data_IF_534026968519
#
_entry.id   IF_534026968519
#
_cell.length_a   1.000
_cell.length_b   1.000
_cell.length_c   1.000
_cell.angle_alpha   90.00
_cell.angle_beta   90.00
_cell.angle_gamma   90.00
#
_symmetry.space_group_name_H-M   'P 1'
#
loop_
_entity.id
_entity.type
_entity.pdbx_description
1 polymer ?
#
# COMPACT_ATOMS: atom_id res chain seq x y z
N UNK A 1 -42.02 19.69 -38.11
CA UNK A 1 -41.15 20.29 -36.80
C UNK A 1 -40.85 19.29 -35.65
N UNK A 2 -41.47 18.47 -35.48
CA UNK A 2 -41.20 16.98 -34.53
C UNK A 2 -39.80 16.17 -34.55
N UNK A 3 -39.66 15.74 -36.18
CA UNK A 3 -38.50 15.27 -36.71
C UNK A 3 -37.24 16.01 -36.38
N UNK A 4 -37.00 17.43 -36.46
CA UNK A 4 -35.83 17.90 -35.90
C UNK A 4 -35.36 17.69 -34.28
N UNK A 5 -36.43 18.09 -33.73
CA UNK A 5 -35.97 17.75 -32.30
C UNK A 5 -35.55 16.16 -31.43
N UNK A 6 -36.16 15.01 -32.43
CA UNK A 6 -35.41 13.92 -32.32
C UNK A 6 -34.04 13.62 -32.62
N UNK A 7 -33.66 14.71 -34.00
CA UNK A 7 -32.12 14.27 -34.42
C UNK A 7 -31.34 15.20 -33.16
N UNK A 8 -31.53 16.00 -32.42
CA UNK A 8 -30.89 16.64 -31.35
C UNK A 8 -30.71 16.53 -30.36
N UNK A 9 -31.51 15.26 -29.76
CA UNK A 9 -31.90 14.73 -28.50
C UNK A 9 -31.01 13.37 -28.32
N UNK A 10 -30.96 12.69 -29.88
CA UNK A 10 -30.13 11.46 -30.15
C UNK A 10 -28.64 11.92 -30.42
N UNK A 11 -28.01 13.27 -31.07
CA UNK A 11 -26.86 13.03 -31.30
C UNK A 11 -26.43 13.61 -29.92
N UNK A 12 -26.64 14.51 -28.78
CA UNK A 12 -26.94 14.85 -27.86
C UNK A 12 -26.37 13.52 -26.67
N UNK A 13 -27.71 12.11 -26.81
CA UNK A 13 -26.90 10.98 -25.96
C UNK A 13 -25.71 10.52 -26.42
N UNK A 14 -25.29 10.42 -27.80
CA UNK A 14 -24.34 9.63 -28.57
C UNK A 14 -22.72 10.43 -28.06
N UNK A 15 -23.14 11.76 -28.07
CA UNK A 15 -21.89 12.61 -27.23
C UNK A 15 -21.70 12.36 -25.52
N UNK A 16 -22.98 12.18 -25.06
CA UNK A 16 -22.80 11.76 -23.56
C UNK A 16 -22.45 10.43 -23.16
N UNK A 17 -22.47 9.59 -24.03
CA UNK A 17 -21.95 8.01 -24.32
C UNK A 17 -20.83 8.16 -24.17
N UNK A 18 -20.44 8.65 -25.79
CA UNK A 18 -18.40 9.19 -26.00
C UNK A 18 -17.81 9.09 -24.20
N UNK A 19 -18.33 10.51 -24.34
CA UNK A 19 -17.61 11.14 -23.21
C UNK A 19 -17.66 10.46 -21.99
N UNK A 20 -18.71 9.26 -21.56
CA UNK A 20 -18.47 8.67 -20.36
C UNK A 20 -17.53 7.42 -20.37
N UNK A 21 -17.29 6.77 -21.78
CA UNK A 21 -16.37 6.17 -22.58
C UNK A 21 -14.99 6.54 -22.18
N UNK A 22 -15.07 7.36 -22.88
CA UNK A 22 -13.44 8.19 -22.63
C UNK A 22 -13.35 8.65 -21.28
N UNK A 23 -13.81 9.26 -20.48
CA UNK A 23 -13.53 9.11 -18.82
C UNK A 23 -13.28 7.94 -18.39
N UNK A 24 -13.99 6.57 -18.60
CA UNK A 24 -13.55 5.97 -18.12
C UNK A 24 -12.49 4.74 -18.66
N UNK A 25 -11.98 5.10 -19.91
CA UNK A 25 -10.53 4.72 -20.64
C UNK A 25 -9.70 5.53 -19.89
N UNK A 26 -9.71 6.82 -19.20
CA UNK A 26 -8.95 7.64 -18.73
C UNK A 26 -8.54 7.47 -17.71
N UNK A 27 -8.78 6.76 -16.77
CA UNK A 27 -9.27 6.59 -15.74
C UNK A 27 -8.69 5.15 -15.37
N UNK A 28 -9.10 4.21 -16.32
CA UNK A 28 -8.80 2.58 -16.50
C UNK A 28 -7.00 3.08 -16.71
N UNK A 29 -6.49 4.19 -17.57
CA UNK A 29 -5.00 4.08 -18.07
C UNK A 29 -4.51 4.87 -16.44
N UNK A 30 -5.07 5.75 -15.73
CA UNK A 30 -4.50 6.33 -14.75
C UNK A 30 -4.23 5.25 -13.40
N UNK A 31 -5.03 4.31 -13.01
CA UNK A 31 -4.80 3.29 -12.26
C UNK A 31 -3.94 2.01 -12.54
N UNK A 32 -3.81 2.32 -14.21
CA UNK A 32 -2.32 1.17 -14.54
C UNK A 32 -1.16 1.60 -14.31
N UNK A 33 -0.75 3.43 -14.79
CA UNK A 33 0.22 3.93 -13.91
C UNK A 33 0.40 3.82 -12.67
N UNK A 34 -0.19 3.83 -11.64
CA UNK A 34 -0.35 3.59 -10.33
C UNK A 34 0.36 2.34 -10.22
N UNK A 35 -0.35 1.37 -10.63
CA UNK A 35 0.13 0.27 -10.50
C UNK A 35 1.26 0.04 -10.73
N UNK A 36 1.79 0.34 -11.88
CA UNK A 36 3.43 0.09 -12.54
C UNK A 36 4.71 1.06 -11.58
N UNK A 37 4.16 2.58 -11.33
CA UNK A 37 4.88 2.88 -9.97
C UNK A 37 5.13 2.26 -8.99
N UNK A 38 4.29 1.38 -8.46
CA UNK A 38 4.24 0.60 -7.35
C UNK A 38 5.16 -0.70 -7.39
N UNK A 39 4.87 -1.27 -8.86
CA UNK A 39 5.36 -2.32 -9.51
C UNK A 39 7.27 -1.90 -9.61
N UNK A 40 7.37 -1.09 -9.96
CA UNK A 40 8.78 -0.43 -9.88
C UNK A 40 9.43 -0.14 -8.77
N UNK A 41 8.97 0.54 -7.79
CA UNK A 41 9.35 0.63 -6.29
C UNK A 41 9.30 -0.51 -5.62
N UNK A 42 8.61 -1.50 -5.60
CA UNK A 42 8.89 -2.92 -5.29
C UNK A 42 10.09 -3.83 -5.80
N UNK A 43 10.52 -3.92 -7.37
CA UNK A 43 11.78 -3.70 -7.60
C UNK A 43 12.78 -3.24 -7.65
N UNK A 44 12.68 -2.05 -6.85
CA UNK A 44 13.78 -1.43 -6.56
C UNK A 44 14.25 -1.53 -5.22
N UNK A 45 13.47 -1.97 -4.46
CA UNK A 45 13.34 -2.28 -2.92
C UNK A 45 14.07 -3.52 -3.00
N UNK A 46 13.36 -4.60 -3.93
CA UNK A 46 13.87 -5.54 -3.93
C UNK A 46 15.35 -5.97 -4.02
N UNK A 47 16.22 -5.19 -5.14
CA UNK A 47 17.15 -5.01 -5.49
C UNK A 47 18.13 -4.81 -4.89
N UNK A 48 17.76 -3.37 -3.31
CA UNK A 48 18.08 -3.33 -2.23
C UNK A 48 18.97 -4.28 -1.09
N UNK A 49 17.10 -4.93 -1.48
CA UNK A 49 17.56 -5.84 -0.20
C UNK A 49 17.96 -7.17 -0.34
N UNK A 50 18.08 -7.51 -1.54
CA UNK A 50 19.20 -8.31 -2.59
C UNK A 50 20.84 -8.14 -1.86
N UNK A 51 21.09 -6.99 -1.77
CA UNK A 51 22.45 -6.45 -1.28
C UNK A 51 22.78 -6.73 0.72
N UNK A 52 21.22 -7.27 0.89
CA UNK A 52 21.30 -7.52 2.06
C UNK A 52 21.61 -8.77 3.06
N UNK A 53 21.85 -9.49 3.92
CA UNK A 53 21.99 -10.23 4.77
C UNK A 53 21.53 -10.39 6.00
N UNK A 54 22.13 -11.68 6.78
CA UNK A 54 21.66 -11.59 8.11
C UNK A 54 22.74 -10.39 8.87
N UNK A 55 22.24 -9.94 9.33
CA UNK A 55 22.72 -9.01 10.79
C UNK A 55 23.30 -10.19 11.73
N UNK A 56 24.86 -9.46 11.97
CA UNK A 56 25.39 -10.29 13.00
C UNK A 56 24.14 -9.68 14.37
N UNK A 57 24.77 -10.70 15.21
CA UNK A 57 23.77 -10.49 16.10
C UNK A 57 22.58 -10.83 16.25
N UNK A 58 21.07 -10.40 16.36
CA UNK A 58 19.47 -10.75 16.56
C UNK A 58 19.52 -11.37 15.67
N UNK A 59 19.31 -11.70 14.25
CA UNK A 59 19.01 -11.90 13.20
C UNK A 59 20.13 -13.85 13.17
N UNK A 60 20.99 -13.78 13.39
CA UNK A 60 21.76 -14.88 13.69
C UNK A 60 21.93 -15.78 15.22
N UNK A 61 21.40 -14.70 16.09
CA UNK A 61 20.42 -15.48 17.01
C UNK A 61 19.42 -16.33 16.62
N UNK A 62 18.58 -15.35 16.55
CA UNK A 62 17.25 -15.77 16.10
C UNK A 62 17.35 -16.86 15.07
N UNK A 63 18.19 -16.80 13.94
CA UNK A 63 18.31 -18.12 13.08
C UNK A 63 18.43 -19.22 13.87
N UNK A 64 19.84 -19.17 14.10
CA UNK A 64 19.82 -20.31 15.33
C UNK A 64 18.62 -21.17 15.87
N UNK A 65 17.92 -20.32 16.88
CA UNK A 65 17.40 -21.12 17.11
C UNK A 65 15.74 -21.63 16.56
N UNK A 66 15.43 -20.92 15.87
CA UNK A 66 14.40 -20.89 14.54
C UNK A 66 14.60 -22.06 14.23
N UNK A 67 15.80 -22.68 13.65
CA UNK A 67 16.18 -23.63 13.23
C UNK A 67 16.53 -24.68 13.78
N UNK A 68 16.60 -25.11 14.69
CA UNK A 68 17.06 -26.17 15.59
C UNK A 68 15.83 -26.44 16.74
N UNK A 69 14.87 -25.58 16.73
CA UNK A 69 13.82 -25.91 17.87
C UNK A 69 12.59 -26.26 16.82
N UNK A 70 11.63 -26.94 17.14
CA UNK A 70 10.32 -26.76 16.75
C UNK A 70 9.48 -25.58 17.36
N UNK A 71 8.76 -25.36 15.92
CA UNK A 71 7.99 -24.17 16.19
C UNK A 71 7.30 -23.95 17.57
N UNK A 72 6.83 -24.61 18.18
CA UNK A 72 6.23 -24.84 19.49
C UNK A 72 6.93 -24.61 20.90
N UNK A 73 8.07 -25.08 20.48
CA UNK A 73 9.21 -24.76 21.31
C UNK A 73 10.08 -23.53 21.53
N UNK A 74 10.13 -23.41 20.30
CA UNK A 74 10.71 -21.85 20.05
C UNK A 74 9.53 -21.14 20.75
N UNK A 75 8.34 -20.72 20.14
CA UNK A 75 7.60 -19.46 20.57
C UNK A 75 7.12 -20.09 22.38
N UNK A 76 7.20 -20.80 23.19
CA UNK A 76 7.04 -21.03 23.99
C UNK A 76 8.28 -20.39 24.88
N UNK A 77 9.39 -20.57 24.32
CA UNK A 77 11.26 -20.38 25.02
C UNK A 77 11.12 -18.76 24.51
N UNK A 78 10.42 -18.18 23.84
CA UNK A 78 10.19 -16.61 23.15
C UNK A 78 9.65 -16.16 24.14
N UNK A 79 8.39 -16.69 24.93
CA UNK A 79 7.15 -15.99 25.36
C UNK A 79 7.80 -16.07 27.05
N UNK A 80 8.87 -17.18 27.44
CA UNK A 80 9.05 -17.22 28.79
C UNK A 80 10.66 -16.45 29.02
N UNK A 81 11.26 -16.16 27.95
CA UNK A 81 12.89 -15.55 28.24
C UNK A 81 12.57 -13.75 27.66
N UNK A 82 11.67 -13.60 26.70
CA UNK A 82 11.61 -12.29 26.62
C UNK A 82 10.68 -11.24 26.50
N UNK A 83 9.54 -11.56 25.52
CA UNK A 83 8.49 -10.77 25.23
C UNK A 83 7.36 -11.57 25.02
N UNK A 84 6.36 -10.81 25.34
CA UNK A 84 4.61 -11.55 24.67
C UNK A 84 4.25 -10.99 23.10
N UNK A 85 5.29 -10.60 22.37
CA UNK A 85 5.12 -10.06 20.95
C UNK A 85 5.07 -11.72 19.64
N UNK A 86 4.43 -12.72 19.81
CA UNK A 86 3.98 -14.16 19.58
C UNK A 86 3.75 -13.95 18.10
N UNK A 87 3.21 -13.23 17.96
CA UNK A 87 2.94 -12.95 16.20
C UNK A 87 3.99 -12.95 15.52
N UNK A 88 4.18 -11.81 15.71
CA UNK A 88 5.70 -11.40 15.15
C UNK A 88 7.18 -12.58 15.25
N UNK A 89 6.86 -13.03 16.75
CA UNK A 89 7.92 -14.19 16.67
C UNK A 89 7.80 -15.57 15.74
N UNK A 90 6.25 -15.91 15.80
CA UNK A 90 6.09 -16.47 14.54
C UNK A 90 6.51 -16.43 12.80
N UNK A 91 5.73 -15.32 12.81
CA UNK A 91 6.61 -14.86 11.63
C UNK A 91 7.93 -14.46 11.87
N UNK A 92 9.16 -13.82 12.40
CA UNK A 92 10.74 -14.56 12.68
C UNK A 92 10.70 -16.10 12.39
N UNK A 93 10.14 -17.02 13.06
CA UNK A 93 10.09 -18.63 13.17
C UNK A 93 10.09 -18.93 11.56
N UNK A 94 8.53 -18.36 10.71
CA UNK A 94 9.10 -18.87 9.45
C UNK A 94 9.69 -18.28 8.28
N UNK A 95 9.75 -17.03 8.99
CA UNK A 95 10.88 -16.68 7.76
C UNK A 95 12.05 -17.11 7.78
N UNK A 96 12.85 -17.08 9.18
CA UNK A 96 14.48 -18.02 9.11
C UNK A 96 14.03 -19.21 8.59
N UNK A 97 13.02 -19.92 8.53
CA UNK A 97 12.64 -21.39 7.80
C UNK A 97 12.44 -21.62 6.74
N UNK A 98 12.19 -20.08 6.01
CA UNK A 98 12.35 -20.20 4.40
C UNK A 98 13.04 -19.83 4.26
N UNK A 99 14.09 -18.89 4.86
CA UNK A 99 15.38 -17.72 4.53
C UNK A 99 15.02 -16.64 3.81
N UNK A 100 15.95 -16.10 3.72
CA UNK A 100 16.84 -15.08 2.80
C UNK A 100 15.62 -14.57 0.97
N UNK A 101 15.70 -15.30 0.99
CA UNK A 101 15.02 -15.22 -0.70
C UNK A 101 13.11 -14.76 -0.20
N UNK A 102 12.57 -15.53 0.69
CA UNK A 102 11.54 -15.18 0.86
C UNK A 102 11.39 -13.71 1.96
N UNK A 103 12.32 -14.04 2.64
CA UNK A 103 12.30 -12.43 3.13
C UNK A 103 11.98 -10.95 2.28
N UNK A 104 13.38 -11.08 1.74
CA UNK A 104 13.43 -10.08 0.76
C UNK A 104 12.12 -9.94 -0.28
N UNK A 105 11.51 -11.03 -0.78
CA UNK A 105 10.36 -10.75 -1.66
C UNK A 105 9.13 -10.37 -0.46
N UNK A 106 8.88 -10.77 0.65
CA UNK A 106 7.58 -10.65 0.97
C UNK A 106 8.07 -8.64 2.13
N UNK A 107 9.34 -8.32 2.41
CA UNK A 107 9.35 -7.59 3.24
C UNK A 107 9.77 -6.21 1.58
N UNK A 108 9.78 -6.35 0.50
CA UNK A 108 9.40 -5.58 -0.46
C UNK A 108 8.08 -5.28 -0.95
N UNK A 109 7.56 -6.35 -0.72
CA UNK A 109 6.07 -6.37 -0.46
C UNK A 109 5.46 -5.18 0.44
N UNK A 110 5.61 -5.48 2.16
CA UNK A 110 5.12 -4.75 3.29
C UNK A 110 5.79 -3.25 2.76
N UNK A 111 6.60 -3.17 2.30
CA UNK A 111 7.50 -1.96 2.37
C UNK A 111 6.80 -1.16 1.00
N UNK A 112 5.83 -1.74 0.01
CA UNK A 112 5.23 -1.02 -1.05
C UNK A 112 3.52 -1.39 -0.23
N UNK A 113 2.91 -2.17 0.45
CA UNK A 113 1.86 -1.79 1.07
C UNK A 113 1.67 -1.01 2.15
N UNK A 114 2.68 -0.57 3.13
CA UNK A 114 2.30 0.42 3.59
C UNK A 114 1.56 1.89 3.09
N UNK A 115 2.75 2.63 2.30
CA UNK A 115 2.60 3.73 1.75
C UNK A 115 1.12 3.57 0.92
N UNK A 116 0.49 2.48 0.41
CA UNK A 116 -0.73 2.19 -0.48
C UNK A 116 -1.93 2.15 1.09
N UNK A 117 -1.46 1.66 2.05
CA UNK A 117 -2.55 1.58 3.10
C UNK A 117 -2.78 2.74 3.59
N UNK A 118 -1.62 3.79 3.87
CA UNK A 118 -1.38 5.24 4.47
C UNK A 118 -2.60 5.94 3.57
N UNK A 119 -1.98 5.87 2.22
CA UNK A 119 -2.71 7.11 1.25
C UNK A 119 -4.30 6.24 1.24
N UNK A 120 -4.70 5.19 0.86
CA UNK A 120 -6.01 4.63 0.86
C UNK A 120 -6.72 5.05 2.43
N UNK A 121 -6.38 5.49 3.68
CA UNK A 121 -6.84 5.61 5.31
C UNK A 121 -6.83 7.31 4.98
N UNK A 122 -6.02 7.57 4.59
CA UNK A 122 -5.76 9.19 4.45
C UNK A 122 -7.13 9.46 3.38
N UNK A 123 -6.97 8.91 2.49
CA UNK A 123 -8.30 9.37 1.53
C UNK A 123 -9.86 8.98 2.19
N UNK A 124 -10.10 7.95 2.94
CA UNK A 124 -10.89 7.88 3.78
C UNK A 124 -11.24 8.48 4.77
N UNK A 125 -10.55 8.94 5.38
CA UNK A 125 -10.60 9.88 6.39
C UNK A 125 -10.65 11.44 6.30
N UNK A 126 -9.98 11.67 5.08
CA UNK A 126 -10.21 13.30 4.45
C UNK A 126 -11.96 13.48 3.82
N UNK A 127 -12.92 12.33 4.02
CA UNK A 127 -14.20 12.40 3.20
C UNK A 127 -14.27 12.33 1.70
N UNK A 128 -13.18 11.45 1.18
CA UNK A 128 -12.72 11.26 -0.43
C UNK A 128 -13.70 9.57 -0.27
N UNK A 129 -14.44 9.22 -0.93
CA UNK A 129 -14.74 7.95 -1.40
C UNK A 129 -13.95 7.48 -2.28
N UNK A 130 -12.87 7.10 -1.77
CA UNK A 130 -11.64 6.70 -2.51
C UNK A 130 -10.60 7.65 -3.43
N UNK A 131 -9.57 6.86 -3.54
CA UNK A 131 -8.66 7.51 -4.54
C UNK A 131 -9.01 8.33 -6.32
N UNK A 132 -10.11 7.48 -6.21
CA UNK A 132 -10.90 7.91 -7.69
C UNK A 132 -11.31 9.70 -7.56
N UNK A 133 -11.83 9.86 -6.33
CA UNK A 133 -12.14 10.86 -6.48
C UNK A 133 -11.30 11.95 -5.97
N UNK A 134 -10.15 11.78 -5.27
CA UNK A 134 -9.12 12.61 -5.60
C UNK A 134 -8.60 12.97 -6.95
N UNK A 135 -8.89 12.52 -8.08
CA UNK A 135 -8.26 12.33 -9.26
C UNK A 135 -9.37 13.03 -9.67
N UNK A 136 -10.43 12.93 -9.48
CA UNK A 136 -12.16 13.98 -10.58
C UNK A 136 -12.52 15.20 -9.62
N UNK A 137 -12.18 15.17 -8.47
CA UNK A 137 -12.21 16.77 -8.40
C UNK A 137 -10.92 17.44 -9.01
N UNK A 138 -9.90 17.29 -9.42
CA UNK A 138 -8.75 17.88 -10.11
C UNK A 138 -9.34 17.79 -11.56
N UNK A 139 -10.02 17.40 -11.93
CA UNK A 139 -10.12 17.25 -13.62
C UNK A 139 -11.66 18.22 -13.66
N UNK A 140 -12.50 18.64 -13.10
CA UNK A 140 -13.35 20.29 -12.92
C UNK A 140 -12.41 21.12 -12.44
N UNK A 141 -11.49 21.30 -11.98
CA UNK A 141 -10.49 22.53 -12.54
C UNK A 141 -9.89 22.61 -13.35
N UNK A 142 -9.70 22.16 -14.19
CA UNK A 142 -9.27 21.98 -15.23
C UNK A 142 -9.48 22.13 -16.83
N UNK A 143 -10.90 21.83 -16.87
CA UNK A 143 -12.06 22.55 -17.93
C UNK A 143 -12.27 24.03 -18.26
N UNK A 144 -11.80 24.36 -16.96
CA UNK A 144 -11.96 25.78 -17.49
C UNK A 144 -10.94 27.00 -18.12
N UNK A 145 -10.24 26.51 -18.57
CA UNK A 145 -9.33 27.13 -19.64
C UNK A 145 -8.21 26.31 -20.57
N UNK A 146 -8.63 26.03 -21.48
CA UNK A 146 -7.34 25.96 -22.41
C UNK A 146 -7.64 26.59 -23.86
N UNK A 147 -7.24 27.61 -24.49
CA UNK A 147 -7.33 26.90 -26.18
C UNK A 147 -6.14 26.42 -26.88
N UNK A 148 -6.57 25.69 -27.46
CA UNK A 148 -5.83 24.69 -28.71
C UNK A 148 -4.53 25.33 -29.15
N UNK A 149 -3.48 24.61 -28.98
CA UNK A 149 -2.32 24.61 -29.69
C UNK A 149 -1.45 23.49 -29.22
N UNK A 150 -0.60 22.39 -29.70
CA UNK A 150 0.82 22.06 -29.62
C UNK A 150 1.41 21.50 -28.26
N UNK A 151 -0.11 20.27 -27.31
CA UNK A 151 0.96 20.22 -26.18
C UNK A 151 0.39 18.65 -25.88
N UNK A 152 0.87 17.77 -27.21
CA UNK A 152 0.32 16.71 -26.79
C UNK A 152 1.34 15.45 -25.81
N UNK A 153 2.42 15.75 -26.24
CA UNK A 153 3.79 15.28 -25.36
C UNK A 153 3.59 15.99 -23.82
N UNK A 154 3.61 17.19 -23.63
CA UNK A 154 2.73 17.61 -22.04
C UNK A 154 2.03 17.54 -21.46
N UNK A 155 1.23 16.87 -22.06
CA UNK A 155 -0.24 16.42 -21.22
C UNK A 155 -0.34 15.16 -21.03
N UNK A 156 0.33 14.39 -21.61
CA UNK A 156 0.90 12.97 -21.01
C UNK A 156 1.51 12.76 -20.10
N UNK A 157 3.26 13.52 -19.59
CA UNK A 157 3.43 13.96 -18.52
C UNK A 157 2.86 14.41 -17.33
N UNK A 158 2.36 15.73 -17.65
CA UNK A 158 1.47 15.93 -16.98
C UNK A 158 0.40 15.09 -16.40
N UNK A 159 -0.45 14.33 -17.17
CA UNK A 159 -1.48 13.40 -16.51
C UNK A 159 -0.48 12.03 -15.78
N UNK A 160 0.74 11.42 -16.34
CA UNK A 160 1.35 11.17 -15.49
C UNK A 160 1.29 11.39 -14.52
N UNK A 161 2.29 12.63 -13.80
CA UNK A 161 2.34 13.04 -12.87
C UNK A 161 1.03 13.29 -11.83
N UNK A 162 0.15 13.83 -12.14
CA UNK A 162 -1.23 13.96 -11.10
C UNK A 162 -1.63 12.32 -10.73
N UNK A 163 -1.41 11.83 -11.52
CA UNK A 163 -1.62 9.88 -11.26
C UNK A 163 -0.52 9.44 -9.93
N UNK A 164 0.72 10.27 -10.10
CA UNK A 164 1.72 9.32 -9.37
C UNK A 164 2.12 10.71 -8.00
N UNK A 165 1.25 11.69 -8.15
CA UNK A 165 2.30 12.33 -7.18
C UNK A 165 2.54 12.11 -5.94
N UNK A 166 1.39 11.87 -5.24
CA UNK A 166 0.96 11.20 -4.01
C UNK A 166 1.53 10.34 -3.55
N UNK A 167 1.63 8.99 -4.62
CA UNK A 167 2.76 7.66 -4.13
C UNK A 167 3.99 8.26 -4.31
N UNK A 168 4.07 8.97 -4.93
CA UNK A 168 5.63 10.05 -5.08
C UNK A 168 6.63 10.07 -3.39
N UNK A 169 5.06 11.31 -3.39
CA UNK A 169 5.11 11.75 -1.94
C UNK A 169 5.16 10.52 -0.42
N UNK A 170 4.52 9.51 -0.58
CA UNK A 170 4.54 8.63 0.73
C UNK A 170 5.90 7.81 0.19
N UNK A 171 6.04 7.63 -0.89
CA UNK A 171 7.25 6.96 -0.92
C UNK A 171 8.47 7.64 -0.69
N UNK A 172 8.67 9.25 -0.85
CA UNK A 172 9.76 9.88 -0.47
C UNK A 172 10.00 9.99 0.96
N UNK A 173 9.27 9.31 1.63
CA UNK A 173 8.90 9.28 3.30
C UNK A 173 10.12 8.20 4.00
N UNK A 174 10.45 7.57 2.93
CA UNK A 174 11.91 6.67 3.08
C UNK A 174 12.90 6.88 3.01
N UNK A 175 12.78 8.02 2.16
CA UNK A 175 13.95 8.76 1.43
C UNK A 175 14.48 9.69 2.83
N UNK A 176 13.57 10.14 3.29
CA UNK A 176 13.55 11.14 4.52
C UNK A 176 13.65 10.36 5.82
N UNK A 177 14.05 9.48 5.82
CA UNK A 177 13.84 8.21 6.99
C UNK A 177 15.71 8.29 7.46
N UNK A 178 15.63 8.54 8.57
CA UNK A 178 17.26 8.64 8.78
C UNK A 178 17.69 6.78 8.29
N UNK A 179 19.16 7.03 7.28
CA UNK A 179 19.85 5.93 7.02
C UNK A 179 19.69 4.62 8.72
N UNK A 180 19.97 5.01 9.92
CA UNK A 180 19.59 3.86 10.72
C UNK A 180 18.19 3.85 11.34
N UNK A 181 17.21 4.21 11.45
CA UNK A 181 15.57 4.06 11.53
C UNK A 181 15.57 3.31 10.19
N UNK A 182 15.58 3.56 8.97
CA UNK A 182 15.31 2.85 7.79
C UNK A 182 16.16 1.40 7.49
N UNK A 183 17.34 1.58 8.31
CA UNK A 183 18.24 0.12 8.53
C UNK A 183 17.66 -0.97 9.74
N UNK A 184 17.35 -0.42 10.77
CA UNK A 184 16.97 -0.65 11.64
C UNK A 184 15.48 -1.29 11.73
N UNK A 185 14.14 -0.60 11.06
CA UNK A 185 12.97 -0.86 10.96
C UNK A 185 12.64 -1.70 9.44
N UNK A 186 13.46 -1.43 8.43
CA UNK A 186 12.96 -2.13 6.99
C UNK A 186 13.88 -2.98 6.34
N UNK A 187 15.43 -2.92 6.62
CA UNK A 187 16.36 -3.70 5.80
C UNK A 187 17.06 -4.69 6.60
N UNK A 188 17.06 -4.64 7.91
CA UNK A 188 17.10 -5.43 8.76
C UNK A 188 16.30 -6.42 9.35
N UNK A 189 16.13 -7.91 9.01
CA UNK A 189 15.15 -9.14 8.89
C UNK A 189 14.33 -9.19 10.07
N UNK A 190 14.32 -8.92 11.33
CA UNK A 190 13.89 -8.94 12.31
C UNK A 190 13.24 -7.41 12.64
N UNK A 191 13.75 -6.40 12.60
CA UNK A 191 13.74 -5.06 12.63
C UNK A 191 12.63 -4.66 11.29
N UNK A 192 12.38 -5.32 10.40
CA UNK A 192 11.69 -5.52 9.16
C UNK A 192 10.38 -5.75 9.78
N UNK A 193 10.56 -7.16 10.10
CA UNK A 193 9.29 -8.07 11.13
C UNK A 193 8.35 -7.47 11.91
N UNK A 194 9.11 -6.81 13.02
CA UNK A 194 8.63 -6.48 14.21
C UNK A 194 8.36 -4.73 14.36
N UNK A 195 8.80 -4.28 13.22
CA UNK A 195 8.49 -2.97 13.12
C UNK A 195 7.34 -2.62 11.44
N UNK A 196 8.36 -2.64 10.26
CA UNK A 196 7.91 -2.13 9.08
C UNK A 196 6.01 -3.41 9.08
N UNK A 197 6.40 -4.88 8.92
CA UNK A 197 5.53 -5.48 8.90
C UNK A 197 4.07 -5.65 9.84
N UNK A 198 4.56 -5.27 11.23
CA UNK A 198 3.72 -5.01 11.86
C UNK A 198 2.83 -3.59 11.76
N UNK A 199 3.21 -2.79 11.54
CA UNK A 199 2.93 -0.95 11.24
C UNK A 199 2.17 -1.03 10.27
N UNK A 200 2.77 -2.08 8.98
CA UNK A 200 1.53 -2.04 7.57
C UNK A 200 0.45 -2.74 8.36
N UNK A 201 0.51 -3.96 9.07
CA UNK A 201 -0.84 -4.60 9.42
C UNK A 201 -1.64 -3.72 10.04
N UNK A 202 -0.90 -3.04 10.73
CA UNK A 202 -2.01 -1.85 11.72
C UNK A 202 -3.09 -1.35 11.18
N UNK A 203 -2.01 -0.23 9.99
CA UNK A 203 -2.43 0.51 8.78
C UNK A 203 -3.87 -0.27 8.12
N UNK A 204 -3.58 -1.56 8.00
CA UNK A 204 -4.67 -2.58 6.95
C UNK A 204 -5.77 -2.62 7.68
N UNK A 205 -5.72 -3.66 9.14
CA UNK A 205 -6.29 -3.37 10.30
C UNK A 205 -7.78 -2.46 10.58
N UNK A 206 -7.14 -1.14 10.18
CA UNK A 206 -8.04 -0.32 10.35
C UNK A 206 -8.95 0.04 9.31
N UNK A 207 -8.84 -0.81 8.46
CA UNK A 207 -9.36 0.06 6.68
C UNK A 207 -11.07 -0.31 7.25
N UNK A 208 -11.65 -1.23 7.56
CA UNK A 208 -12.90 -1.25 8.17
C UNK A 208 -13.22 0.04 8.88
N UNK A 209 -12.87 0.03 9.83
CA UNK A 209 -13.10 0.92 10.85
C UNK A 209 -13.10 2.50 10.54
N UNK A 210 -12.20 3.01 8.78
CA UNK A 210 -12.10 3.88 8.22
C UNK A 210 -13.44 3.94 7.47
N UNK A 211 -13.71 2.99 6.90
CA UNK A 211 -15.22 2.50 6.37
C UNK A 211 -16.42 2.68 6.78
N UNK A 212 -16.53 2.42 7.76
CA UNK A 212 -17.59 2.32 9.32
C UNK A 212 -17.96 3.65 9.44
N UNK A 213 -16.47 4.74 9.71
CA UNK A 213 -16.95 5.74 10.04
C UNK A 213 -16.78 6.81 9.14
N UNK A 214 -16.16 6.85 8.05
CA UNK A 214 -15.75 8.53 6.84
C UNK A 214 -16.78 7.87 5.81
N UNK A 215 -17.33 6.94 5.55
CA UNK A 215 -17.50 6.23 4.03
C UNK A 215 -19.03 5.90 4.17
N UNK A 216 -18.95 4.31 4.20
CA UNK A 216 -20.54 3.85 3.82
C UNK A 216 -21.06 3.30 5.12
N UNK A 217 -20.51 3.88 6.64
CA UNK A 217 -21.25 3.13 7.37
C UNK A 217 -21.14 1.80 7.70
N UNK A 218 -20.72 0.72 6.61
CA UNK A 218 -20.78 -0.56 6.53
C UNK A 218 -19.00 -0.85 5.96
N UNK A 219 -18.83 -2.02 6.71
CA UNK A 219 -17.91 -3.24 5.79
C UNK A 219 -18.28 -4.38 5.19
N UNK A 220 -17.61 -4.37 4.16
CA UNK A 220 -17.60 -5.60 3.58
C UNK A 220 -16.99 -7.04 3.89
N UNK A 221 -17.87 -8.39 4.10
CA UNK A 221 -17.45 -9.43 4.48
C UNK A 221 -15.49 -9.98 4.14
N UNK A 222 -15.59 -9.22 2.77
CA UNK A 222 -13.90 -9.22 2.35
C UNK A 222 -13.29 -8.20 2.85
N UNK A 223 -13.07 -7.55 3.84
CA UNK A 223 -12.45 -6.67 4.44
C UNK A 223 -12.31 -7.42 5.75
N UNK A 224 -12.85 -8.08 6.25
CA UNK A 224 -12.70 -8.53 7.61
C UNK A 224 -12.02 -10.22 7.29
N UNK A 225 -11.94 -10.31 6.27
CA UNK A 225 -10.60 -11.78 5.58
C UNK A 225 -9.26 -11.08 6.11
N UNK A 226 -8.99 -9.52 5.74
CA UNK A 226 -7.57 -9.23 5.90
C UNK A 226 -7.79 -8.78 6.71
N UNK A 227 -8.52 -7.99 7.56
CA UNK A 227 -8.69 -6.90 9.00
C UNK A 227 -8.53 -7.82 9.95
N UNK A 228 -8.83 -9.37 9.88
CA UNK A 228 -8.78 -10.39 11.56
C UNK A 228 -7.41 -10.46 11.48
N UNK A 229 -6.37 -11.20 10.75
CA UNK A 229 -5.19 -11.41 10.44
C UNK A 229 -4.30 -10.16 10.55
N UNK A 230 -4.28 -9.37 9.97
CA UNK A 230 -3.84 -8.06 10.62
C UNK A 230 -4.05 -7.04 11.77
N UNK A 231 -5.00 -7.52 12.39
CA UNK A 231 -5.12 -6.71 13.66
C UNK A 231 -4.52 -7.96 14.81
N UNK A 232 -4.82 -8.92 14.51
CA UNK A 232 -3.84 -10.34 15.54
C UNK A 232 -2.30 -9.82 15.49
N UNK A 233 -2.12 -9.86 13.86
CA UNK A 233 -0.64 -9.67 13.73
C UNK A 233 0.10 -8.16 14.61
N UNK A 234 -1.09 -7.05 14.31
CA UNK A 234 -0.37 -6.14 14.85
C UNK A 234 -0.65 -5.90 16.59
N UNK A 235 -1.57 -6.55 17.26
CA UNK A 235 -1.98 -6.17 18.56
C UNK A 235 -1.13 -7.09 19.28
N UNK A 236 -0.61 -8.35 18.54
CA UNK A 236 0.30 -9.39 19.29
C UNK A 236 2.09 -9.35 18.68
N UNK A 237 2.03 -8.12 17.98
CA UNK A 237 3.66 -7.93 17.66
C UNK A 237 4.18 -6.85 18.33
N UNK A 238 3.70 -5.69 18.96
CA UNK A 238 3.99 -4.40 19.18
C UNK A 238 3.49 -4.07 20.54
N UNK A 239 4.05 -3.38 21.94
CA UNK A 239 3.62 -3.41 23.02
C UNK A 239 2.42 -1.92 21.99
N UNK A 240 2.88 -1.46 21.42
CA UNK A 240 2.37 0.00 20.97
C UNK A 240 1.41 -0.16 19.97
N UNK A 241 0.60 -1.28 19.84
CA UNK A 241 -0.18 -1.04 18.92
C UNK A 241 -1.12 -2.21 19.81
N UNK A 242 -1.00 -2.70 20.59
CA UNK A 242 -2.09 -3.31 21.68
C UNK A 242 -2.63 -2.16 22.39
#
# INVERSE_FOLDING_TARGET
MLFFRREKDVKGLINIIDMSADKEKSRTNQKKIVWIFWGIMAAAIFLILNQTGYSDGDDTYFYHYSTTMGFFEYLSWRYQTWVGRMAAEAIVYITFNLGLGFWRVADAVMMVLLPIGILRLGCKTAGYTGYTALLNEYQECVEVGTEQHNFEELNVWRNIWKSIRYPVLLASGYLLMSVMTLGYSAVWVNGSIFYTWTFTAGVWAMMPLADLVFDTGAFSNRQLIYAIPCSIIAAMSCEQMG
#
